data_IF_902706612373
#
_entry.id   IF_902706612373
#
_cell.length_a   1.000
_cell.length_b   1.000
_cell.length_c   1.000
_cell.angle_alpha   90.00
_cell.angle_beta   90.00
_cell.angle_gamma   90.00
#
_symmetry.space_group_name_H-M   'P 1'
#
loop_
_entity.id
_entity.type
_entity.pdbx_description
1 polymer ?
#
# COMPACT_ATOMS: atom_id res chain seq x y z
N UNK A 1 -23.40 0.14 -53.06
CA UNK A 1 -23.24 -1.04 -53.17
C UNK A 1 -22.83 -2.28 -51.98
N UNK A 2 -23.93 -3.18 -51.48
CA UNK A 2 -24.55 -3.55 -50.57
C UNK A 2 -23.22 -4.67 -50.12
N UNK A 3 -22.27 -4.91 -50.83
CA UNK A 3 -20.84 -5.42 -50.34
C UNK A 3 -20.26 -4.92 -49.28
N UNK A 4 -19.91 -3.43 -49.43
CA UNK A 4 -19.33 -2.56 -48.41
C UNK A 4 -20.04 -2.51 -47.00
N UNK A 5 -21.36 -2.01 -47.21
CA UNK A 5 -21.97 -2.05 -45.53
C UNK A 5 -21.88 -3.18 -44.95
N UNK A 6 -21.76 -4.44 -45.44
CA UNK A 6 -22.18 -5.76 -45.19
C UNK A 6 -20.93 -6.17 -44.56
N UNK A 7 -19.82 -5.72 -45.42
CA UNK A 7 -18.14 -5.43 -44.47
C UNK A 7 -18.16 -5.25 -43.53
N UNK A 8 -18.57 -3.93 -43.48
CA UNK A 8 -18.39 -3.08 -42.23
C UNK A 8 -19.43 -3.64 -40.97
N UNK A 9 -20.63 -3.81 -41.31
CA UNK A 9 -21.66 -4.66 -40.12
C UNK A 9 -20.84 -5.90 -39.56
N UNK A 10 -19.74 -6.60 -40.20
CA UNK A 10 -19.26 -7.73 -40.27
C UNK A 10 -18.13 -7.03 -39.31
N UNK A 11 -17.30 -6.26 -39.46
CA UNK A 11 -16.10 -5.95 -39.02
C UNK A 11 -17.02 -5.64 -37.42
N UNK A 12 -17.97 -4.44 -37.52
CA UNK A 12 -18.58 -3.77 -36.06
C UNK A 12 -18.93 -5.24 -35.07
N UNK A 13 -19.78 -6.46 -35.97
CA UNK A 13 -19.89 -7.97 -34.95
C UNK A 13 -18.52 -8.17 -34.18
N UNK A 14 -17.48 -8.33 -35.01
CA UNK A 14 -16.43 -8.69 -34.65
C UNK A 14 -15.55 -8.23 -33.72
N UNK A 15 -15.63 -6.95 -33.45
CA UNK A 15 -15.18 -6.24 -32.93
C UNK A 15 -16.16 -6.00 -31.65
N UNK A 16 -17.04 -6.17 -31.97
CA UNK A 16 -18.06 -6.16 -30.59
C UNK A 16 -18.45 -7.69 -30.00
N UNK A 17 -18.29 -8.57 -29.99
CA UNK A 17 -17.47 -9.78 -30.02
C UNK A 17 -16.13 -10.32 -28.94
N UNK A 18 -15.29 -9.54 -30.12
CA UNK A 18 -13.79 -9.22 -29.13
C UNK A 18 -13.75 -8.07 -27.98
N UNK A 19 -14.67 -7.63 -28.04
CA UNK A 19 -14.18 -6.57 -27.10
C UNK A 19 -15.68 -6.54 -25.81
N UNK A 20 -16.88 -7.42 -26.48
CA UNK A 20 -17.44 -7.95 -25.07
C UNK A 20 -17.30 -9.04 -24.56
N UNK A 21 -16.09 -10.05 -25.30
CA UNK A 21 -15.47 -11.37 -24.57
C UNK A 21 -14.97 -10.63 -23.56
N UNK A 22 -13.96 -9.23 -24.10
CA UNK A 22 -12.78 -9.18 -22.74
C UNK A 22 -13.51 -7.96 -21.78
N UNK A 23 -14.64 -7.57 -21.77
CA UNK A 23 -15.40 -6.22 -21.06
C UNK A 23 -15.81 -8.04 -19.87
N UNK A 24 -16.65 -8.44 -20.54
CA UNK A 24 -16.97 -10.35 -19.45
C UNK A 24 -15.94 -10.72 -18.94
N UNK A 25 -14.58 -10.98 -19.22
CA UNK A 25 -14.12 -11.21 -18.74
C UNK A 25 -13.20 -10.46 -17.29
N UNK A 26 -13.15 -9.03 -18.13
CA UNK A 26 -12.89 -7.81 -17.26
C UNK A 26 -13.77 -8.25 -15.72
N UNK A 27 -15.14 -7.67 -15.81
CA UNK A 27 -16.21 -7.66 -14.97
C UNK A 27 -16.71 -8.77 -14.33
N UNK A 28 -16.50 -10.10 -14.94
CA UNK A 28 -17.33 -11.34 -14.17
C UNK A 28 -16.30 -12.35 -14.23
N UNK A 29 -14.68 -12.13 -13.58
CA UNK A 29 -13.78 -13.02 -12.91
C UNK A 29 -12.80 -12.96 -12.14
N UNK A 30 -13.17 -13.15 -11.38
CA UNK A 30 -11.93 -12.61 -10.02
C UNK A 30 -10.71 -13.36 -10.41
N UNK A 31 -9.88 -12.19 -9.46
CA UNK A 31 -8.30 -13.01 -10.13
C UNK A 31 -8.13 -13.95 -8.85
N UNK A 32 -7.28 -15.02 -9.16
CA UNK A 32 -7.50 -15.73 -8.29
C UNK A 32 -5.73 -15.60 -7.20
N UNK A 33 -6.14 -14.95 -6.40
CA UNK A 33 -4.62 -15.10 -5.29
C UNK A 33 -4.19 -15.90 -5.21
N UNK A 34 -3.05 -16.24 -4.70
CA UNK A 34 -1.69 -17.44 -4.53
C UNK A 34 -0.80 -16.79 -3.86
N UNK A 35 -0.56 -17.97 -2.46
CA UNK A 35 0.58 -17.91 -1.75
C UNK A 35 1.85 -17.75 -2.74
N UNK A 36 2.94 -16.76 -2.73
CA UNK A 36 4.09 -16.70 -3.53
C UNK A 36 5.27 -16.66 -2.74
N UNK A 37 5.95 -17.35 -1.82
CA UNK A 37 6.77 -17.75 -1.28
C UNK A 37 7.91 -16.99 -2.18
N UNK A 38 8.80 -16.17 -2.18
CA UNK A 38 9.96 -15.26 -2.44
C UNK A 38 11.05 -15.26 -1.46
N UNK A 39 12.16 -16.18 -1.71
CA UNK A 39 13.29 -16.08 -0.78
C UNK A 39 14.25 -15.17 -1.36
N UNK A 40 14.24 -14.78 -0.31
CA UNK A 40 15.08 -12.89 -0.09
C UNK A 40 16.64 -13.54 0.07
N UNK A 41 17.38 -13.29 -0.84
CA UNK A 41 18.73 -13.42 0.06
C UNK A 41 19.37 -12.53 0.55
N UNK A 42 20.50 -12.83 1.50
CA UNK A 42 21.01 -12.09 2.53
C UNK A 42 22.04 -10.41 1.82
N UNK A 43 22.46 -11.00 0.91
CA UNK A 43 23.01 -10.31 -0.06
C UNK A 43 22.22 -8.88 0.00
N UNK A 44 20.79 -8.67 -0.54
CA UNK A 44 20.01 -7.61 -0.82
C UNK A 44 19.05 -7.24 0.96
N UNK A 45 19.28 -8.12 1.94
CA UNK A 45 19.11 -7.20 3.13
C UNK A 45 19.85 -5.87 3.73
N UNK A 46 19.52 -5.15 3.60
CA UNK A 46 20.15 -4.15 4.25
C UNK A 46 19.99 -3.58 6.50
N UNK A 47 20.52 -4.33 7.13
CA UNK A 47 20.16 -4.14 8.45
C UNK A 47 19.92 -2.93 9.19
N UNK A 48 18.81 -2.47 9.57
CA UNK A 48 19.08 -1.07 10.30
C UNK A 48 18.82 -1.65 11.62
N UNK A 49 19.93 -0.90 12.30
CA UNK A 49 20.54 -1.53 13.48
C UNK A 49 19.63 -0.19 14.71
N UNK A 50 18.48 -1.27 15.68
CA UNK A 50 17.54 -0.54 15.85
C UNK A 50 18.96 -0.16 17.21
N UNK A 51 19.86 0.95 17.67
CA UNK A 51 19.70 1.43 18.86
C UNK A 51 19.01 1.94 19.33
N UNK A 52 18.96 1.10 20.98
CA UNK A 52 17.78 2.15 22.11
C UNK A 52 17.83 3.44 22.33
N UNK A 53 17.01 4.44 21.28
CA UNK A 53 16.75 5.32 21.87
C UNK A 53 16.48 5.66 23.40
N UNK A 54 17.51 6.34 23.83
CA UNK A 54 17.34 6.22 25.13
C UNK A 54 16.34 7.86 25.44
N UNK A 55 15.27 7.00 25.81
CA UNK A 55 14.04 7.95 26.48
C UNK A 55 13.99 7.33 27.89
N UNK A 56 14.59 7.59 28.54
CA UNK A 56 14.72 7.72 30.25
C UNK A 56 15.59 8.86 30.66
N UNK A 57 15.45 10.07 30.22
CA UNK A 57 15.38 11.11 31.42
C UNK A 57 14.24 11.69 32.07
N UNK A 58 13.42 11.63 33.33
CA UNK A 58 12.65 12.03 33.73
C UNK A 58 13.62 13.35 34.50
N UNK A 59 14.11 14.44 33.60
CA UNK A 59 13.96 15.26 34.23
C UNK A 59 12.76 15.66 35.54
N UNK A 60 12.97 15.77 36.68
CA UNK A 60 12.24 16.44 37.37
C UNK A 60 12.43 17.63 37.57
N UNK A 61 11.85 18.87 36.48
CA UNK A 61 12.11 19.94 36.69
C UNK A 61 10.66 20.19 38.02
N UNK A 62 11.38 20.61 38.77
CA UNK A 62 11.02 21.56 40.11
C UNK A 62 9.51 22.06 39.79
N UNK A 63 8.69 21.61 40.28
CA UNK A 63 7.36 22.33 40.44
C UNK A 63 7.54 22.07 41.98
N UNK A 64 7.88 23.61 42.48
CA UNK A 64 7.78 23.94 43.90
C UNK A 64 7.92 25.61 43.87
N UNK A 65 6.93 26.18 43.34
CA UNK A 65 6.58 27.39 43.55
C UNK A 65 5.53 27.43 45.03
N UNK A 66 6.44 28.67 45.84
CA UNK A 66 5.48 28.70 47.17
C UNK A 66 5.34 28.04 48.25
N UNK A 67 6.46 28.42 49.34
CA UNK A 67 5.80 28.24 50.72
C UNK A 67 7.08 28.17 51.85
N UNK A 68 7.06 28.80 52.63
CA UNK A 68 7.15 29.10 53.93
C UNK A 68 8.94 28.42 54.66
N UNK A 69 9.63 29.00 55.25
CA UNK A 69 10.98 28.99 56.20
C UNK A 69 10.77 28.45 57.48
N UNK A 70 11.89 27.63 57.88
CA UNK A 70 12.46 28.62 58.72
C UNK A 70 13.99 28.40 58.46
N UNK A 71 14.60 29.65 58.39
CA UNK A 71 16.43 29.82 58.57
C UNK A 71 16.67 29.31 60.04
N UNK A 72 17.51 28.79 60.16
CA UNK A 72 18.54 28.65 61.59
C UNK A 72 19.77 29.80 61.24
N UNK A 73 19.80 30.35 62.64
CA UNK A 73 20.30 31.58 62.87
C UNK A 73 20.10 32.78 62.41
#
# INVERSE_FOLDING_TARGET
MPTLTRLIMLLALVAAALYGAMFALANFVEPGTREITVEIPASKLHPVPIAPTSSVSPEPTTAEAAGDQPVQE
#
